data_IF_579496911054
#
_entry.id   IF_579496911054
#
_cell.length_a   1.000
_cell.length_b   1.000
_cell.length_c   1.000
_cell.angle_alpha   90.00
_cell.angle_beta   90.00
_cell.angle_gamma   90.00
#
_symmetry.space_group_name_H-M   'P 1'
#
loop_
_entity.id
_entity.type
_entity.pdbx_description
1 polymer ?
#
# COMPACT_ATOMS: atom_id res chain seq x y z
N UNK A 1 -50.69 14.40 -56.34
CA UNK A 1 -49.09 13.64 -56.53
C UNK A 1 -48.09 14.76 -56.10
N UNK A 2 -47.23 14.66 -55.33
CA UNK A 2 -46.68 13.38 -53.99
C UNK A 2 -46.19 14.62 -53.00
N UNK A 3 -46.63 14.09 -51.57
CA UNK A 3 -46.42 14.51 -50.55
C UNK A 3 -44.70 13.93 -50.43
N UNK A 4 -43.70 15.28 -49.91
CA UNK A 4 -42.33 14.68 -49.77
C UNK A 4 -42.48 14.84 -48.10
N UNK A 5 -42.05 13.17 -47.43
CA UNK A 5 -42.14 13.07 -46.53
C UNK A 5 -40.80 13.54 -46.11
N UNK A 6 -40.43 14.20 -45.28
CA UNK A 6 -39.40 14.22 -44.26
C UNK A 6 -39.33 13.51 -43.27
N UNK A 7 -37.98 12.53 -43.59
CA UNK A 7 -37.41 11.30 -43.10
C UNK A 7 -36.54 12.15 -41.52
N UNK A 8 -37.58 11.72 -40.17
CA UNK A 8 -36.40 12.04 -39.27
C UNK A 8 -35.31 11.06 -38.87
N UNK A 9 -34.24 11.72 -38.67
CA UNK A 9 -32.70 10.69 -38.12
C UNK A 9 -32.96 10.29 -37.12
N UNK A 10 -32.86 9.49 -36.80
CA UNK A 10 -32.89 8.02 -35.68
C UNK A 10 -31.82 8.68 -34.86
N UNK A 11 -32.35 9.03 -33.57
CA UNK A 11 -31.42 9.23 -32.40
C UNK A 11 -30.43 8.45 -31.98
N UNK A 12 -29.47 8.51 -32.26
CA UNK A 12 -28.13 7.53 -31.56
C UNK A 12 -28.38 7.37 -30.28
N UNK A 13 -28.54 6.63 -29.40
CA UNK A 13 -28.72 5.71 -28.47
C UNK A 13 -27.37 6.44 -27.58
N UNK A 14 -28.01 6.78 -26.62
CA UNK A 14 -27.13 7.56 -25.71
C UNK A 14 -25.98 6.52 -24.24
N UNK A 15 -24.68 7.18 -24.89
CA UNK A 15 -24.17 6.27 -23.78
C UNK A 15 -24.32 6.62 -22.51
N UNK A 16 -23.52 6.08 -21.09
CA UNK A 16 -23.92 6.49 -19.88
C UNK A 16 -23.40 7.93 -20.06
N UNK A 17 -23.92 9.32 -19.35
CA UNK A 17 -23.11 10.04 -19.31
C UNK A 17 -22.86 9.86 -17.76
N UNK A 18 -21.52 9.79 -17.65
CA UNK A 18 -20.68 10.03 -16.62
C UNK A 18 -21.39 10.99 -15.52
N UNK A 19 -22.08 11.53 -14.73
CA UNK A 19 -22.30 12.81 -14.25
C UNK A 19 -21.02 13.07 -13.44
N UNK A 20 -20.63 14.46 -13.53
CA UNK A 20 -19.26 15.59 -12.48
C UNK A 20 -19.30 14.98 -11.69
N UNK A 21 -20.39 14.65 -10.80
CA UNK A 21 -20.52 14.12 -9.44
C UNK A 21 -19.24 13.00 -8.93
N UNK A 22 -19.48 12.00 -9.87
CA UNK A 22 -18.87 10.37 -9.78
C UNK A 22 -17.45 10.68 -10.11
N UNK A 23 -16.95 11.85 -10.76
CA UNK A 23 -15.80 12.03 -11.38
C UNK A 23 -14.66 13.10 -9.77
N UNK A 24 -15.71 13.14 -8.99
CA UNK A 24 -15.04 14.37 -7.49
C UNK A 24 -15.01 13.31 -6.78
N UNK A 25 -16.09 12.07 -6.88
CA UNK A 25 -16.02 11.08 -5.79
C UNK A 25 -14.64 10.95 -4.88
N UNK A 26 -14.57 11.31 -3.74
CA UNK A 26 -13.16 11.23 -2.47
C UNK A 26 -13.08 9.67 -2.75
N UNK A 27 -11.66 8.86 -3.22
CA UNK A 27 -11.10 8.21 -2.44
C UNK A 27 -11.64 7.30 -1.76
N UNK A 28 -11.97 5.88 -1.35
CA UNK A 28 -12.13 5.17 -0.40
C UNK A 28 -11.07 5.26 0.82
N UNK A 29 -11.10 5.54 2.36
CA UNK A 29 -10.52 5.49 3.31
C UNK A 29 -9.61 4.35 3.30
N UNK A 30 -8.67 4.89 3.03
CA UNK A 30 -7.25 3.85 3.23
C UNK A 30 -7.40 3.35 4.13
N UNK A 31 -6.98 1.92 5.09
CA UNK A 31 -6.97 0.88 5.97
C UNK A 31 -5.99 1.63 6.97
N UNK A 32 -5.97 1.60 8.05
CA UNK A 32 -5.22 2.16 8.90
C UNK A 32 -5.26 1.36 10.18
N UNK A 33 -3.61 1.09 10.54
CA UNK A 33 -3.15 -0.09 11.89
C UNK A 33 -3.96 0.75 13.15
N UNK A 34 -4.75 0.28 13.78
CA UNK A 34 -5.39 0.70 15.28
C UNK A 34 -4.64 0.23 16.12
N UNK A 35 -3.59 -1.00 16.18
CA UNK A 35 -2.44 -1.30 17.18
C UNK A 35 -1.37 -1.87 16.45
N UNK A 36 -0.02 -1.98 16.90
CA UNK A 36 1.31 -2.22 16.37
C UNK A 36 2.10 -3.12 17.11
N UNK A 37 2.40 -4.11 17.58
CA UNK A 37 3.10 -4.91 18.41
C UNK A 37 4.25 -5.36 17.90
N UNK A 38 5.41 -5.15 18.58
CA UNK A 38 6.72 -5.90 17.98
C UNK A 38 6.83 -7.05 19.06
N UNK A 39 7.06 -8.41 18.55
CA UNK A 39 7.47 -9.55 19.36
C UNK A 39 8.46 -8.96 20.06
N UNK A 40 8.56 -9.86 21.39
CA UNK A 40 10.04 -9.19 22.21
C UNK A 40 11.23 -9.68 21.50
N UNK A 41 11.70 -10.44 20.87
CA UNK A 41 12.87 -10.51 20.41
C UNK A 41 12.88 -9.89 19.10
N UNK A 42 12.18 -8.57 18.28
CA UNK A 42 11.94 -8.18 17.41
C UNK A 42 12.00 -8.67 16.02
N UNK A 43 11.57 -10.32 16.15
CA UNK A 43 11.38 -11.00 15.12
C UNK A 43 9.93 -10.72 14.01
N UNK A 44 9.55 -10.22 14.42
CA UNK A 44 7.58 -10.09 14.27
C UNK A 44 7.27 -9.22 13.90
N UNK A 45 6.45 -8.39 13.30
CA UNK A 45 5.57 -6.96 13.24
C UNK A 45 3.84 -7.89 13.42
N UNK A 46 3.50 -7.58 14.49
CA UNK A 46 1.46 -8.18 14.40
C UNK A 46 1.34 -5.95 14.58
N UNK A 47 0.13 -6.30 13.01
CA UNK A 47 -0.81 -5.12 13.09
C UNK A 47 -2.04 -5.84 13.07
N UNK A 48 -3.09 -4.85 14.11
CA UNK A 48 -4.71 -4.85 13.99
C UNK A 48 -5.02 -3.52 13.42
N UNK A 49 -6.04 -4.16 12.38
CA UNK A 49 -6.75 -2.65 11.96
C UNK A 49 -8.01 -2.34 11.64
N UNK A 50 -8.36 -1.83 10.83
CA UNK A 50 -9.49 -0.74 11.53
C UNK A 50 -10.67 -1.50 10.82
N UNK A 51 -11.01 -2.23 9.57
CA UNK A 51 -11.42 -3.23 9.21
C UNK A 51 -11.59 -4.80 10.27
N UNK A 52 -11.09 -4.96 11.50
CA UNK A 52 -10.81 -6.22 12.32
C UNK A 52 -9.84 -7.19 12.26
N UNK A 53 -8.86 -7.09 11.24
CA UNK A 53 -8.26 -7.94 10.21
C UNK A 53 -7.08 -7.44 11.61
N UNK A 54 -6.38 -9.19 11.53
CA UNK A 54 -4.84 -9.14 12.12
C UNK A 54 -4.06 -9.68 11.74
N UNK A 55 -2.86 -9.20 11.39
CA UNK A 55 -2.12 -9.87 10.66
C UNK A 55 -0.35 -9.21 10.65
N UNK A 56 0.44 -10.36 10.27
CA UNK A 56 1.75 -10.95 10.87
C UNK A 56 2.83 -10.44 9.49
N UNK A 57 4.40 -9.54 9.60
CA UNK A 57 5.03 -9.84 9.05
C UNK A 57 6.80 -9.98 10.00
N UNK A 58 7.53 -10.90 9.10
CA UNK A 58 9.12 -10.90 9.95
C UNK A 58 10.10 -9.69 9.53
N UNK A 59 10.75 -9.36 10.61
CA UNK A 59 11.39 -8.74 10.18
C UNK A 59 12.23 -8.21 8.92
N UNK A 60 12.49 -9.83 8.63
CA UNK A 60 13.31 -9.71 7.15
C UNK A 60 12.44 -9.38 5.85
N UNK A 61 10.84 -9.91 6.38
CA UNK A 61 10.08 -9.36 5.09
C UNK A 61 10.00 -7.96 4.85
N UNK A 62 9.74 -7.08 6.66
CA UNK A 62 9.79 -5.70 5.94
C UNK A 62 11.12 -4.95 5.49
N UNK A 63 12.36 -5.76 5.70
CA UNK A 63 13.44 -5.01 5.14
C UNK A 63 13.62 -5.44 3.97
N UNK A 64 13.54 -6.55 3.25
CA UNK A 64 13.71 -6.94 1.86
C UNK A 64 12.42 -6.00 1.36
N UNK A 65 11.57 -5.42 1.81
CA UNK A 65 10.28 -4.29 0.92
C UNK A 65 10.79 -3.45 2.05
N UNK A 66 12.39 -2.67 2.29
CA UNK A 66 12.08 -1.50 2.30
C UNK A 66 11.90 -0.39 1.58
N UNK A 67 11.35 0.48 1.29
CA UNK A 67 10.99 1.80 0.30
C UNK A 67 12.02 3.16 0.31
N UNK A 68 12.67 2.36 1.17
CA UNK A 68 13.84 4.21 1.31
C UNK A 68 14.66 3.73 -0.21
N UNK A 69 15.16 4.93 -0.31
CA UNK A 69 16.22 5.36 -1.40
C UNK A 69 17.06 4.67 -1.81
N UNK A 70 17.85 4.22 -0.68
CA UNK A 70 19.33 3.32 -0.34
C UNK A 70 18.55 1.93 -1.01
N UNK A 71 17.72 1.45 -0.91
CA UNK A 71 16.82 0.10 -1.43
C UNK A 71 15.95 0.22 -2.94
N UNK A 72 15.20 1.36 -3.34
CA UNK A 72 14.35 1.51 -4.41
C UNK A 72 15.18 3.05 -5.13
N UNK A 73 15.15 2.66 -6.15
CA UNK A 73 15.55 3.58 -7.06
C UNK A 73 14.65 4.85 -7.58
N UNK A 74 14.74 6.25 -7.06
CA UNK A 74 13.70 7.16 -7.15
C UNK A 74 13.03 7.84 -8.63
N UNK A 75 14.14 7.15 -9.69
CA UNK A 75 13.38 7.26 -10.95
C UNK A 75 12.68 5.83 -11.72
N UNK A 76 13.50 5.19 -11.53
CA UNK A 76 12.65 3.53 -11.80
C UNK A 76 11.17 3.41 -11.46
N UNK A 77 11.72 3.61 -9.97
CA UNK A 77 10.73 2.69 -8.97
C UNK A 77 11.15 1.42 -8.50
N UNK A 78 12.66 0.91 -9.25
CA UNK A 78 13.28 -0.50 -9.09
C UNK A 78 14.05 -0.83 -8.04
N UNK A 79 13.02 -2.01 -7.29
CA UNK A 79 13.96 -1.99 -5.91
C UNK A 79 15.44 -2.65 -6.69
N UNK A 80 16.35 -2.14 -5.78
CA UNK A 80 17.96 -2.26 -6.15
C UNK A 80 18.44 -3.37 -4.95
N UNK A 81 18.11 -3.72 -3.97
CA UNK A 81 18.03 -4.51 -2.81
C UNK A 81 17.70 -6.47 -3.30
N UNK A 82 19.10 -6.60 -3.10
CA UNK A 82 19.02 -8.10 -3.55
C UNK A 82 17.98 -9.00 -2.00
N UNK A 83 17.19 -9.27 -1.82
CA UNK A 83 16.61 -10.38 -1.32
C UNK A 83 17.37 -11.06 -0.24
N UNK A 84 17.98 -12.07 -1.08
CA UNK A 84 19.56 -12.95 -0.50
C UNK A 84 20.31 -12.36 0.54
N UNK A 85 20.03 -10.85 0.65
CA UNK A 85 21.30 -10.09 1.25
C UNK A 85 21.12 -9.97 2.62
N UNK A 86 19.55 -10.24 2.75
CA UNK A 86 18.99 -9.70 4.10
C UNK A 86 18.77 -11.22 5.01
N UNK A 87 19.81 -10.77 6.18
CA UNK A 87 19.58 -12.05 6.95
C UNK A 87 18.41 -12.85 7.32
N UNK A 88 18.25 -13.87 7.62
CA UNK A 88 17.36 -14.71 7.69
C UNK A 88 16.68 -14.00 9.63
N UNK A 89 17.89 -14.02 10.48
CA UNK A 89 17.78 -13.65 11.83
C UNK A 89 17.70 -12.00 11.97
N UNK A 90 17.28 -10.99 11.43
CA UNK A 90 16.89 -9.77 10.93
C UNK A 90 16.15 -9.41 12.06
N UNK A 91 16.52 -8.52 12.90
CA UNK A 91 15.64 -7.90 14.02
C UNK A 91 15.28 -6.70 13.51
N UNK A 92 13.95 -5.65 14.41
CA UNK A 92 13.66 -4.65 14.35
C UNK A 92 14.11 -4.30 15.63
N UNK A 93 14.99 -3.69 15.78
CA UNK A 93 15.68 -2.96 17.11
C UNK A 93 14.20 -1.53 17.71
N UNK A 94 13.79 -1.11 17.09
CA UNK A 94 12.60 0.20 17.30
C UNK A 94 11.69 0.04 16.40
N UNK A 95 10.66 0.74 16.86
CA UNK A 95 9.30 0.98 15.75
C UNK A 95 8.64 2.40 15.94
N UNK A 96 8.21 3.51 15.56
CA UNK A 96 7.84 4.78 15.42
C UNK A 96 6.93 4.75 14.33
N UNK A 97 5.82 5.29 15.40
CA UNK A 97 4.99 6.23 14.17
C UNK A 97 5.53 7.41 13.36
N UNK A 98 5.48 7.32 11.71
CA UNK A 98 5.43 8.51 11.26
C UNK A 98 3.68 9.20 10.74
N UNK A 99 3.41 10.43 11.28
CA UNK A 99 2.09 11.11 11.54
C UNK A 99 0.80 9.53 11.88
N UNK A 100 0.28 10.06 10.57
CA UNK A 100 -0.77 9.10 11.05
C UNK A 100 -1.52 8.37 9.71
N UNK A 101 -0.54 7.70 9.09
CA UNK A 101 -0.09 7.18 8.32
C UNK A 101 0.51 5.98 8.05
N UNK A 102 1.82 5.67 8.55
CA UNK A 102 2.86 5.04 8.26
C UNK A 102 3.67 4.32 9.86
N UNK A 103 4.69 2.99 9.27
CA UNK A 103 5.36 3.05 10.84
C UNK A 103 7.10 3.20 10.28
N UNK A 104 8.50 3.75 10.85
CA UNK A 104 9.59 3.85 10.69
C UNK A 104 10.04 2.56 11.50
N UNK A 105 10.91 2.20 11.04
CA UNK A 105 11.84 0.91 11.37
C UNK A 105 13.05 1.41 11.62
N UNK A 106 13.88 0.73 12.79
CA UNK A 106 15.24 0.96 13.03
C UNK A 106 15.82 -0.71 12.61
N UNK A 107 16.55 -1.66 11.61
CA UNK A 107 16.99 -2.70 11.50
C UNK A 107 18.13 -2.90 12.69
N UNK A 108 18.43 -4.03 12.66
CA UNK A 108 19.75 -4.95 13.26
C UNK A 108 21.10 -4.85 12.67
N UNK A 109 20.57 -4.50 11.01
CA UNK A 109 21.65 -4.05 10.15
C UNK A 109 21.75 -3.04 9.62
N UNK A 110 21.21 -1.79 10.79
CA UNK A 110 21.82 -0.26 11.23
C UNK A 110 20.96 0.27 9.95
N UNK A 111 19.85 -0.55 9.24
CA UNK A 111 19.12 0.67 8.30
C UNK A 111 17.77 1.13 8.97
N UNK A 112 17.48 2.29 8.71
CA UNK A 112 16.45 3.37 9.88
C UNK A 112 15.69 3.87 9.01
N UNK A 113 16.15 4.52 7.51
CA UNK A 113 15.31 5.39 6.44
C UNK A 113 14.07 5.39 5.69
N UNK A 114 13.96 4.35 6.35
CA UNK A 114 12.35 3.72 5.80
C UNK A 114 11.33 4.10 6.26
N UNK A 115 10.39 4.58 5.21
CA UNK A 115 8.78 4.80 5.62
C UNK A 115 7.64 4.00 5.14
N UNK A 116 6.88 3.09 5.82
CA UNK A 116 6.75 2.01 5.38
C UNK A 116 4.89 2.37 5.78
N UNK A 117 4.53 3.20 4.90
CA UNK A 117 3.11 3.44 4.64
C UNK A 117 1.98 1.66 4.88
N UNK A 118 0.63 2.84 5.62
CA UNK A 118 0.08 1.55 5.86
C UNK A 118 -0.52 0.89 5.16
N UNK A 119 -0.77 1.15 3.31
CA UNK A 119 -1.21 0.36 2.45
C UNK A 119 -0.05 -0.71 2.36
N UNK A 120 1.17 -0.19 2.25
CA UNK A 120 2.28 -1.37 2.05
C UNK A 120 2.80 -2.11 3.28
N UNK A 121 2.16 -2.24 4.49
CA UNK A 121 1.90 -3.05 5.40
C UNK A 121 1.20 -3.69 5.38
N UNK A 122 0.06 -3.21 5.11
CA UNK A 122 -1.01 -4.60 4.76
C UNK A 122 -0.74 -5.68 3.51
N UNK A 123 -0.34 -5.07 2.47
CA UNK A 123 0.03 -5.93 1.83
C UNK A 123 1.16 -6.94 1.83
N UNK A 124 2.03 -6.47 2.77
CA UNK A 124 3.13 -7.09 2.99
C UNK A 124 2.74 -8.48 4.45
N UNK A 125 1.92 -7.81 4.91
CA UNK A 125 1.57 -8.73 6.29
C UNK A 125 0.36 -9.69 5.77
N UNK A 126 -0.35 -9.40 4.61
CA UNK A 126 -1.45 -10.50 4.12
C UNK A 126 -1.27 -11.65 3.73
N UNK A 127 0.35 -10.70 2.58
CA UNK A 127 0.73 -12.20 1.50
C UNK A 127 1.65 -13.29 2.01
N UNK A 128 1.49 -13.84 3.53
CA UNK A 128 1.94 -15.07 3.95
C UNK A 128 0.97 -16.15 4.10
N UNK A 129 0.59 -16.68 2.82
CA UNK A 129 -0.01 -17.94 2.73
C UNK A 129 0.87 -19.07 1.68
#
# INVERSE_FOLDING_TARGET
MVGRGLSVPKTLEGGPVSNFWDRIKPAPKPVSATDAKLSPDGESLTLTWDDGATTTATAQVLRQQCPCAACVDEWTAKRTLDPAKVPANLRVLQMQPVGNYALAFVFSDQHNTGIYPWKLLRDLTQAQG
#
